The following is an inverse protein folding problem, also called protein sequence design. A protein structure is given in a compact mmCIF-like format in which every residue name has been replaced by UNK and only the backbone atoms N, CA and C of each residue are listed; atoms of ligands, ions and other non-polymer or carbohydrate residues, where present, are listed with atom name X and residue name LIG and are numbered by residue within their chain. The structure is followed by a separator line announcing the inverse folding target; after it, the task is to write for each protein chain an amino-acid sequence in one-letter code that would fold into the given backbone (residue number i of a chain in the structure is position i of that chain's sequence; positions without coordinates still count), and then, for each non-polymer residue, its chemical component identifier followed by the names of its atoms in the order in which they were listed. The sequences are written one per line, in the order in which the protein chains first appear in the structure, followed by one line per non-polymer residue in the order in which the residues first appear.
data_IF_417091163474
#
_entry.id   IF_417091163474
#
_cell.length_a   1.000
_cell.length_b   1.000
_cell.length_c   1.000
_cell.angle_alpha   90.00
_cell.angle_beta   90.00
_cell.angle_gamma   90.00
#
_symmetry.space_group_name_H-M   'P 1'
#
loop_
_entity.id
_entity.type
_entity.pdbx_description
1 polymer ?
#
# COMPACT_ATOMS: atom_id res chain seq x y z
N UNK A 1 14.45 -26.60 -3.34
CA UNK A 1 13.90 -25.08 -2.53
C UNK A 1 13.99 -24.15 -3.27
N UNK A 2 13.57 -23.40 -3.56
CA UNK A 2 13.87 -22.37 -4.38
C UNK A 2 15.44 -21.42 -4.43
N UNK A 3 15.80 -21.14 -5.65
CA UNK A 3 17.23 -20.12 -5.62
C UNK A 3 16.36 -18.70 -5.85
N UNK A 4 17.03 -17.64 -5.19
CA UNK A 4 16.73 -16.08 -4.82
C UNK A 4 17.59 -15.50 -5.77
N UNK A 5 17.54 -14.83 -6.65
CA UNK A 5 18.30 -13.66 -7.03
C UNK A 5 17.96 -12.58 -6.96
N UNK A 6 18.55 -11.78 -6.47
CA UNK A 6 18.07 -10.37 -5.40
C UNK A 6 18.74 -9.57 -6.37
N UNK A 7 18.37 -8.37 -6.86
CA UNK A 7 18.75 -7.05 -7.30
C UNK A 7 19.01 -7.61 -9.03
N UNK A 8 18.60 -8.78 -9.38
CA UNK A 8 19.26 -9.29 -10.48
C UNK A 8 17.28 -9.49 -11.61
N UNK A 9 17.39 -8.63 -12.73
CA UNK A 9 16.26 -8.87 -13.76
C UNK A 9 16.43 -9.61 -14.60
N UNK A 10 15.52 -10.46 -15.21
CA UNK A 10 15.17 -10.85 -17.17
C UNK A 10 15.77 -9.71 -17.77
N UNK A 11 16.46 -9.86 -18.85
CA UNK A 11 16.85 -8.92 -20.25
C UNK A 11 16.55 -9.78 -21.17
N UNK A 12 16.32 -10.86 -21.01
CA UNK A 12 15.93 -11.67 -22.21
C UNK A 12 15.42 -12.84 -22.47
N UNK A 13 14.80 -13.30 -23.49
CA UNK A 13 14.30 -14.70 -23.42
C UNK A 13 15.32 -15.87 -24.27
N UNK A 14 15.31 -17.42 -24.47
CA UNK A 14 15.81 -17.71 -25.29
C UNK A 14 14.47 -19.21 -25.81
N UNK A 15 14.33 -18.87 -26.52
CA UNK A 15 13.24 -19.47 -27.22
C UNK A 15 13.69 -20.40 -28.37
N UNK A 16 12.73 -21.72 -28.64
CA UNK A 16 13.22 -23.07 -29.63
C UNK A 16 12.57 -22.67 -30.84
N UNK A 17 12.77 -23.77 -32.16
CA UNK A 17 11.93 -23.36 -32.96
C UNK A 17 10.13 -24.18 -33.27
N UNK A 18 10.19 -24.33 -32.17
CA UNK A 18 8.61 -24.76 -31.49
C UNK A 18 8.24 -23.34 -31.27
N UNK A 19 8.74 -21.97 -31.10
CA UNK A 19 8.09 -20.90 -29.96
C UNK A 19 7.98 -21.55 -28.30
N UNK A 20 8.64 -22.46 -28.07
CA UNK A 20 8.60 -22.30 -26.81
C UNK A 20 9.48 -21.72 -26.19
N UNK A 21 9.37 -21.13 -24.56
CA UNK A 21 10.42 -20.57 -23.74
C UNK A 21 11.55 -22.10 -23.75
N UNK A 22 13.06 -21.94 -23.69
CA UNK A 22 13.97 -22.83 -23.02
C UNK A 22 14.59 -22.25 -21.67
N UNK A 23 15.06 -20.56 -21.86
CA UNK A 23 15.77 -20.21 -20.95
C UNK A 23 15.52 -18.73 -20.98
N UNK A 24 15.87 -17.87 -20.10
CA UNK A 24 15.56 -16.50 -19.16
C UNK A 24 17.50 -16.15 -19.42
N UNK A 25 17.35 -14.78 -19.87
CA UNK A 25 18.81 -14.46 -20.04
C UNK A 25 18.42 -13.42 -18.86
N UNK A 26 19.74 -13.28 -18.03
CA UNK A 26 19.67 -12.53 -16.34
C UNK A 26 20.28 -10.98 -17.03
N UNK A 27 20.08 -10.18 -16.41
CA UNK A 27 20.71 -8.57 -16.79
C UNK A 27 22.42 -8.63 -16.05
N UNK A 28 22.44 -9.80 -15.70
CA UNK A 28 24.09 -10.36 -15.43
C UNK A 28 24.69 -10.92 -16.76
N UNK A 29 24.08 -11.03 -17.84
CA UNK A 29 24.24 -12.14 -18.69
C UNK A 29 24.41 -13.54 -18.89
N UNK A 30 24.39 -13.83 -17.31
CA UNK A 30 23.83 -15.50 -17.26
C UNK A 30 22.58 -15.89 -17.72
N UNK A 31 22.28 -17.36 -18.18
CA UNK A 31 21.16 -17.72 -18.65
C UNK A 31 20.70 -19.07 -17.74
N UNK A 32 19.37 -18.86 -17.42
CA UNK A 32 18.67 -19.82 -16.63
C UNK A 32 17.94 -20.65 -17.30
N UNK A 33 17.81 -21.61 -17.78
CA UNK A 33 17.31 -23.29 -17.98
C UNK A 33 16.07 -23.05 -17.34
N UNK A 34 14.86 -23.04 -18.42
CA UNK A 34 13.88 -23.45 -17.78
C UNK A 34 12.36 -23.50 -18.48
N UNK A 35 11.49 -24.11 -18.47
CA UNK A 35 10.48 -24.72 -19.45
C UNK A 35 9.45 -23.75 -18.82
N UNK A 36 8.91 -22.70 -18.25
CA UNK A 36 8.29 -21.43 -18.33
C UNK A 36 8.63 -20.57 -17.54
N UNK A 37 7.84 -18.91 -17.56
CA UNK A 37 7.95 -18.22 -17.18
C UNK A 37 6.50 -17.44 -16.35
N UNK A 38 7.20 -17.56 -15.20
CA UNK A 38 5.88 -16.37 -14.28
C UNK A 38 6.19 -14.68 -14.60
N UNK A 39 5.69 -14.05 -14.96
CA UNK A 39 5.56 -12.68 -14.93
C UNK A 39 5.05 -12.02 -13.50
N UNK A 40 5.64 -12.09 -12.72
CA UNK A 40 5.01 -11.47 -11.24
C UNK A 40 5.33 -10.02 -10.85
N UNK A 41 6.23 -9.06 -11.65
CA UNK A 41 6.23 -7.65 -11.48
C UNK A 41 5.74 -6.47 -11.23
N UNK A 42 4.44 -6.99 -10.77
CA UNK A 42 3.39 -5.63 -10.10
C UNK A 42 2.73 -4.89 -11.63
N UNK A 43 2.32 -3.69 -11.18
CA UNK A 43 1.45 -2.97 -11.86
C UNK A 43 2.36 -1.61 -12.30
N UNK A 44 1.84 -1.11 -13.41
CA UNK A 44 2.05 0.02 -13.71
C UNK A 44 0.97 0.72 -14.95
N UNK A 45 0.55 2.36 -13.91
CA UNK A 45 -0.39 2.66 -15.09
C UNK A 45 -0.33 2.65 -16.37
N UNK A 46 -1.43 2.25 -17.07
CA UNK A 46 -1.31 2.80 -17.98
C UNK A 46 -1.86 4.05 -18.93
N UNK A 47 -0.81 4.85 -19.11
CA UNK A 47 -1.12 6.01 -19.38
C UNK A 47 -0.37 6.67 -20.63
N UNK A 48 0.60 5.94 -21.70
CA UNK A 48 1.21 6.07 -22.70
C UNK A 48 0.31 6.48 -23.71
N UNK A 49 -1.23 6.05 -23.73
CA UNK A 49 -1.88 6.08 -24.87
C UNK A 49 -2.10 7.83 -24.64
N UNK A 50 -1.88 8.69 -23.41
CA UNK A 50 -2.33 10.00 -23.13
C UNK A 50 -0.84 11.02 -23.57
N UNK A 51 0.21 10.72 -23.88
CA UNK A 51 1.14 11.39 -24.71
C UNK A 51 0.25 12.39 -25.77
N UNK A 52 0.52 13.37 -25.57
CA UNK A 52 0.31 15.04 -26.13
C UNK A 52 -1.28 15.16 -26.06
N UNK A 53 -1.39 14.95 -24.83
CA UNK A 53 -2.80 15.40 -24.32
C UNK A 53 -2.76 16.28 -23.15
N UNK A 54 -1.60 16.69 -23.04
CA UNK A 54 -1.58 18.25 -22.33
C UNK A 54 -1.29 17.82 -20.73
N UNK A 55 -2.16 16.53 -20.31
CA UNK A 55 -1.95 16.12 -19.07
C UNK A 55 -1.01 16.05 -18.62
N UNK A 56 -0.64 16.31 -16.99
CA UNK A 56 0.86 16.37 -16.23
C UNK A 56 0.60 15.38 -15.79
N UNK A 57 1.63 14.41 -16.22
CA UNK A 57 2.15 12.87 -15.88
C UNK A 57 3.20 12.81 -15.12
N UNK A 58 3.18 11.47 -14.14
CA UNK A 58 4.75 11.13 -13.51
C UNK A 58 4.31 9.84 -14.10
N UNK A 59 4.76 9.13 -12.42
CA UNK A 59 4.29 7.40 -12.62
C UNK A 59 2.82 7.17 -12.91
N UNK A 60 2.17 7.81 -12.97
CA UNK A 60 0.12 8.23 -13.09
C UNK A 60 0.19 9.67 -13.79
N UNK A 61 -1.15 9.79 -13.76
CA UNK A 61 -1.82 10.85 -13.99
C UNK A 61 -2.06 11.64 -13.05
N UNK A 62 -1.39 12.73 -12.92
CA UNK A 62 -0.62 13.75 -11.65
C UNK A 62 -2.67 14.46 -11.69
N UNK A 63 -2.95 14.48 -10.14
CA UNK A 63 -3.87 15.00 -9.55
C UNK A 63 -3.55 16.00 -8.40
N UNK A 64 -4.40 16.78 -8.12
CA UNK A 64 -5.20 17.44 -6.95
C UNK A 64 -5.82 16.91 -6.23
N UNK A 65 -6.01 17.21 -4.80
CA UNK A 65 -7.07 16.44 -3.28
C UNK A 65 -8.53 16.43 -3.98
N UNK A 66 -8.65 17.06 -4.78
CA UNK A 66 -9.89 16.70 -5.47
C UNK A 66 -10.20 16.03 -6.54
N UNK A 67 -9.24 15.39 -6.97
CA UNK A 67 -8.98 14.33 -8.49
C UNK A 67 -8.95 14.99 -9.53
N UNK A 68 -8.35 16.63 -9.69
CA UNK A 68 -8.27 17.41 -11.03
C UNK A 68 -7.16 16.76 -11.32
N UNK A 69 -7.01 17.30 -12.94
CA UNK A 69 -5.79 17.11 -13.16
C UNK A 69 -5.37 18.73 -13.50
N UNK A 70 -3.98 18.37 -13.93
CA UNK A 70 -3.41 20.05 -15.08
C UNK A 70 -4.37 20.37 -16.12
N UNK A 71 -5.88 19.57 -16.68
CA UNK A 71 -6.16 20.37 -17.58
C UNK A 71 -7.69 20.52 -17.09
N UNK A 72 -8.54 21.68 -17.43
CA UNK A 72 -9.32 21.80 -17.15
C UNK A 72 -10.38 21.33 -16.84
N UNK A 73 -11.78 20.87 -16.32
CA UNK A 73 -12.60 20.05 -16.14
C UNK A 73 -12.37 18.21 -16.27
N UNK A 74 -11.10 17.88 -16.25
CA UNK A 74 -10.61 17.13 -16.34
C UNK A 74 -10.23 16.24 -15.40
N UNK A 75 -10.88 15.24 -14.68
CA UNK A 75 -10.67 14.47 -13.62
C UNK A 75 -9.90 13.02 -13.81
N UNK A 76 -8.56 12.32 -12.99
CA UNK A 76 -8.56 10.95 -12.85
C UNK A 76 -8.63 10.42 -11.63
N UNK A 77 -8.61 9.24 -11.83
CA UNK A 77 -9.11 8.29 -10.17
C UNK A 77 -8.82 7.01 -10.35
N UNK A 78 -8.39 5.83 -9.37
CA UNK A 78 -8.10 4.89 -9.38
C UNK A 78 -6.61 5.16 -9.79
N UNK A 79 -6.42 3.86 -10.35
CA UNK A 79 -4.86 3.07 -10.96
C UNK A 79 -4.14 3.85 -11.50
N UNK A 80 -4.78 4.72 -12.19
CA UNK A 80 -4.44 5.65 -13.49
C UNK A 80 -3.53 6.81 -12.99
N UNK A 81 -3.91 7.25 -11.81
CA UNK A 81 -3.29 8.32 -11.01
C UNK A 81 -1.85 7.58 -10.62
N UNK A 82 -1.41 6.02 -10.38
CA UNK A 82 -0.54 5.81 -9.74
C UNK A 82 -0.60 5.91 -8.30
N UNK A 83 -1.56 6.79 -7.45
CA UNK A 83 -1.99 7.09 -6.28
C UNK A 83 -1.74 5.71 -4.99
N UNK A 84 -2.71 4.86 -5.61
CA UNK A 84 -3.10 3.40 -4.81
C UNK A 84 -3.20 2.85 -5.90
N UNK A 85 -2.71 1.03 -5.49
CA UNK A 85 -3.41 0.28 -6.87
C UNK A 85 -4.28 -0.14 -6.33
N UNK A 86 -5.59 -0.27 -5.75
CA UNK A 86 -6.08 -1.25 -4.29
C UNK A 86 -7.79 -0.75 -4.72
N UNK A 87 -8.54 -1.52 -4.79
CA UNK A 87 -9.95 -1.26 -5.13
C UNK A 87 -10.49 -0.52 -4.18
N UNK A 88 -10.32 -0.40 -2.66
CA UNK A 88 -11.66 0.74 -2.18
C UNK A 88 -11.18 2.28 -2.38
N UNK A 89 -9.30 2.50 -2.35
CA UNK A 89 -8.85 3.89 -2.46
C UNK A 89 -9.04 4.36 -4.28
N UNK A 90 -9.42 3.05 -5.06
CA UNK A 90 -9.86 3.70 -6.43
C UNK A 90 -11.65 4.23 -6.53
N UNK A 91 -12.15 3.40 -5.67
CA UNK A 91 -13.58 3.64 -5.63
C UNK A 91 -13.70 5.00 -4.63
N UNK A 92 -12.74 5.01 -3.73
CA UNK A 92 -12.64 6.66 -3.37
C UNK A 92 -12.54 7.66 -3.70
N UNK A 93 -11.31 7.30 -4.95
CA UNK A 93 -10.90 8.57 -5.85
C UNK A 93 -12.18 8.83 -6.91
N UNK A 94 -12.85 7.86 -7.42
CA UNK A 94 -13.91 7.90 -8.16
C UNK A 94 -15.28 9.19 -8.06
N UNK A 95 -15.21 8.19 -6.46
CA UNK A 95 -16.74 9.26 -5.82
C UNK A 95 -16.55 10.78 -5.54
N UNK A 96 -14.62 10.66 -5.25
CA UNK A 96 -14.56 12.44 -4.78
C UNK A 96 -14.35 13.08 -6.35
N UNK A 97 -13.87 12.64 -7.18
CA UNK A 97 -13.61 12.85 -8.60
C UNK A 97 -15.33 13.48 -8.98
N UNK A 98 -16.38 12.82 -8.67
CA UNK A 98 -17.65 12.20 -9.16
C UNK A 98 -18.30 13.28 -8.41
N UNK A 99 -17.92 13.62 -6.76
CA UNK A 99 -18.21 14.48 -6.17
C UNK A 99 -18.05 16.48 -6.64
N UNK A 100 -16.63 16.06 -7.30
CA UNK A 100 -16.21 17.61 -7.41
C UNK A 100 -16.89 17.83 -9.21
N UNK A 101 -17.32 16.91 -9.59
CA UNK A 101 -17.75 17.34 -11.30
C UNK A 101 -19.23 17.61 -11.01
N UNK A 102 -20.28 17.42 -9.84
CA UNK A 102 -21.27 17.29 -9.62
C UNK A 102 -21.47 19.10 -8.80
N UNK A 103 -20.06 19.70 -8.91
CA UNK A 103 -20.06 20.99 -7.76
C UNK A 103 -20.06 20.77 -6.55
N UNK A 104 -19.90 19.48 -5.99
CA UNK A 104 -19.60 19.40 -4.41
C UNK A 104 -18.44 19.29 -4.10
N UNK A 105 -17.66 20.42 -3.44
CA UNK A 105 -16.60 19.99 -2.90
C UNK A 105 -15.93 19.26 -2.36
N UNK A 106 -15.58 18.28 -2.33
CA UNK A 106 -14.76 16.76 -1.72
C UNK A 106 -13.14 16.83 -1.80
N UNK A 107 -12.60 16.17 -0.70
CA UNK A 107 -11.08 16.04 -0.83
C UNK A 107 -10.95 14.38 -0.67
N UNK A 108 -10.11 13.83 -1.29
CA UNK A 108 -9.31 12.66 -1.30
C UNK A 108 -8.24 12.09 -0.08
N UNK A 109 -8.50 12.33 1.14
CA UNK A 109 -8.02 12.36 2.32
C UNK A 109 -7.15 10.49 2.60
N UNK A 110 -7.46 9.49 2.04
CA UNK A 110 -6.85 8.63 2.05
C UNK A 110 -5.80 8.12 1.64
N UNK A 111 -4.70 8.99 1.44
CA UNK A 111 -3.79 8.63 0.31
C UNK A 111 -2.28 7.74 1.01
N UNK A 112 -2.56 7.52 1.78
CA UNK A 112 -1.10 6.73 2.80
C UNK A 112 -2.10 5.39 3.23
N UNK A 113 -3.26 5.04 3.44
CA UNK A 113 -3.83 3.29 4.11
C UNK A 113 -4.41 2.94 2.97
N UNK A 114 -3.19 2.83 2.61
CA UNK A 114 -3.85 1.68 1.47
C UNK A 114 -3.68 -0.17 2.58
N UNK A 115 -4.77 -0.76 2.16
CA UNK A 115 -4.86 -1.73 3.10
C UNK A 115 -5.09 -2.92 1.78
N UNK A 116 -4.15 -3.91 2.35
CA UNK A 116 -3.95 -5.35 1.73
C UNK A 116 -3.78 -6.02 2.58
N UNK A 117 -4.64 -7.45 2.22
CA UNK A 117 -4.72 -8.42 2.90
C UNK A 117 -4.30 -9.70 1.70
N UNK A 118 -4.04 -10.72 2.51
CA UNK A 118 -3.16 -11.68 1.70
C UNK A 118 -3.22 -13.32 2.34
N UNK A 119 -3.69 -14.14 1.62
CA UNK A 119 -3.14 -15.30 2.50
C UNK A 119 -2.75 -16.60 1.16
N UNK A 120 -1.36 -16.65 1.86
CA UNK A 120 -0.58 -17.78 1.25
C UNK A 120 -0.68 -19.21 1.93
N UNK A 121 -1.46 -20.14 1.42
CA UNK A 121 -1.46 -21.30 2.26
C UNK A 121 -1.89 -21.79 3.92
N UNK A 122 -2.67 -20.70 3.80
CA UNK A 122 -2.75 -20.68 5.59
C UNK A 122 -2.32 -19.67 6.65
N UNK A 123 -1.11 -19.17 5.44
CA UNK A 123 -0.27 -17.95 6.05
C UNK A 123 -1.11 -16.27 5.97
N UNK A 124 -1.75 -15.77 7.14
CA UNK A 124 -2.40 -14.40 6.72
C UNK A 124 -1.27 -13.69 6.77
N UNK A 125 -1.57 -12.51 6.08
CA UNK A 125 -0.78 -11.30 6.16
C UNK A 125 -2.33 -9.76 5.68
N UNK A 126 -1.31 -9.17 6.28
CA UNK A 126 -1.83 -8.07 6.39
C UNK A 126 -0.88 -6.47 6.32
N UNK A 127 -0.97 -6.26 5.29
CA UNK A 127 -0.62 -4.47 5.37
C UNK A 127 -1.35 -3.25 4.91
N UNK A 128 -1.28 -2.17 6.01
CA UNK A 128 -1.36 -0.83 5.86
C UNK A 128 -0.45 0.14 5.76
N UNK A 129 -1.24 1.04 4.80
CA UNK A 129 0.37 2.13 4.49
C UNK A 129 1.45 1.22 3.95
N UNK A 130 2.33 2.60 3.24
CA UNK A 130 3.71 1.51 2.84
C UNK A 130 4.53 1.47 4.09
N UNK A 131 5.12 -0.40 4.00
CA UNK A 131 5.77 -0.79 4.77
C UNK A 131 7.35 -0.13 4.46
N UNK A 132 7.60 -0.19 3.03
CA UNK A 132 8.96 0.09 2.41
C UNK A 132 9.56 1.90 2.50
N UNK A 133 8.42 2.35 2.73
CA UNK A 133 8.95 3.70 2.51
C UNK A 133 9.74 4.09 4.06
N UNK A 134 10.96 4.82 3.41
CA UNK A 134 11.91 5.28 4.29
C UNK A 134 11.56 6.25 4.70
N UNK A 135 10.59 6.84 5.54
CA UNK A 135 10.53 7.89 6.56
C UNK A 135 11.63 8.08 7.43
N UNK A 136 12.28 9.05 7.08
CA UNK A 136 13.05 9.87 7.99
C UNK A 136 12.95 10.26 9.26
N UNK A 137 13.91 9.59 10.35
CA UNK A 137 13.34 9.88 11.63
C UNK A 137 12.35 9.08 12.55
N UNK A 138 11.82 8.48 11.33
CA UNK A 138 10.83 7.40 12.11
C UNK A 138 11.28 5.82 12.98
N UNK A 139 10.48 5.75 13.93
CA UNK A 139 10.87 4.65 15.12
C UNK A 139 10.11 3.48 14.05
N UNK A 140 11.10 2.70 14.56
CA UNK A 140 10.87 0.63 13.33
C UNK A 140 10.81 0.04 14.43
N UNK A 141 9.32 -0.61 14.78
CA UNK A 141 9.02 -1.22 15.64
C UNK A 141 8.80 -3.10 15.17
N UNK A 142 9.78 -3.94 15.82
CA UNK A 142 9.30 -5.34 14.71
C UNK A 142 9.68 -6.71 15.89
N UNK A 143 8.13 -7.60 15.71
CA UNK A 143 8.43 -8.44 16.67
C UNK A 143 7.99 -9.75 15.83
N UNK A 144 9.16 -10.74 15.90
CA UNK A 144 9.09 -12.45 15.27
C UNK A 144 9.20 -13.16 15.78
N UNK A 145 8.97 -14.16 15.79
CA UNK A 145 8.73 -15.34 16.26
C UNK A 145 8.42 -16.32 14.95
N UNK A 146 8.52 -18.01 15.25
CA UNK A 146 8.66 -19.24 14.12
C UNK A 146 7.03 -18.66 13.28
N UNK A 147 6.57 -18.54 13.84
CA UNK A 147 5.14 -18.22 12.76
C UNK A 147 4.06 -16.75 12.64
N UNK A 148 4.90 -15.86 13.35
CA UNK A 148 4.54 -14.18 13.15
C UNK A 148 5.71 -13.65 13.21
N UNK A 149 5.61 -12.59 12.13
CA UNK A 149 5.97 -11.26 11.81
C UNK A 149 5.28 -10.36 12.07
N UNK A 150 5.57 -8.90 12.63
CA UNK A 150 4.66 -7.74 12.63
C UNK A 150 6.13 -6.63 12.45
N UNK A 151 6.06 -5.67 11.64
CA UNK A 151 6.53 -4.79 11.68
C UNK A 151 5.63 -3.07 11.63
N UNK A 152 5.99 -2.28 12.43
CA UNK A 152 5.37 -1.09 12.72
C UNK A 152 6.26 0.09 12.32
N UNK A 153 5.78 1.11 11.49
CA UNK A 153 6.51 2.55 11.37
C UNK A 153 5.85 3.65 11.94
N UNK A 154 6.30 3.92 13.11
CA UNK A 154 6.31 5.11 13.48
C UNK A 154 6.53 6.63 13.81
N UNK A 155 6.25 7.37 13.08
CA UNK A 155 6.82 9.13 12.98
C UNK A 155 6.18 10.19 13.97
N UNK A 156 6.82 10.33 15.08
CA UNK A 156 6.30 11.60 15.92
C UNK A 156 4.74 11.19 16.58
N UNK A 157 5.32 10.35 17.15
CA UNK A 157 3.71 9.41 17.70
C UNK A 157 2.53 8.60 16.86
N UNK A 158 3.04 9.22 15.42
CA UNK A 158 1.57 8.59 14.47
C UNK A 158 1.81 7.30 13.65
N UNK A 159 1.09 6.25 13.84
CA UNK A 159 1.28 5.20 12.87
C UNK A 159 1.65 5.86 11.51
N UNK A 160 2.65 5.30 10.55
CA UNK A 160 2.50 5.33 9.41
C UNK A 160 2.06 4.19 8.87
N UNK A 161 2.52 3.20 8.85
CA UNK A 161 2.04 1.99 8.54
C UNK A 161 2.57 0.84 9.07
N UNK A 162 1.71 -0.38 8.94
CA UNK A 162 1.79 -1.84 9.13
C UNK A 162 2.08 -2.91 8.56
N UNK A 163 2.85 -3.99 8.90
CA UNK A 163 2.34 -5.41 8.71
C UNK A 163 2.60 -6.29 9.47
N UNK A 164 1.39 -7.03 9.27
CA UNK A 164 1.51 -8.17 10.42
C UNK A 164 1.33 -9.30 9.99
N UNK A 165 1.88 -10.45 10.30
CA UNK A 165 1.64 -11.69 9.16
C UNK A 165 1.73 -13.22 10.42
N UNK A 166 0.61 -13.82 10.27
CA UNK A 166 0.36 -15.08 11.36
C UNK A 166 -1.54 -14.13 11.54
N UNK A 167 -1.40 -13.70 12.52
CA UNK A 167 -2.87 -13.80 13.13
C UNK A 167 -3.17 -12.44 12.95
N UNK A 168 -4.12 -12.47 11.80
CA UNK A 168 -4.61 -10.66 11.61
C UNK A 168 -5.72 -10.27 12.02
N UNK A 169 -6.61 -11.33 13.12
CA UNK A 169 -7.81 -10.83 13.87
C UNK A 169 -7.84 -9.87 14.80
N UNK A 170 -8.78 -8.64 14.92
CA UNK A 170 -8.81 -7.48 15.49
C UNK A 170 -8.02 -6.27 14.94
N UNK A 171 -7.64 -6.76 13.60
CA UNK A 171 -6.52 -5.38 13.21
C UNK A 171 -7.47 -4.41 12.24
N UNK A 172 -8.79 -4.36 12.35
CA UNK A 172 -9.25 -3.28 12.12
C UNK A 172 -8.80 -1.68 12.65
N UNK A 173 -8.81 -1.55 13.69
CA UNK A 173 -8.12 -0.39 14.33
C UNK A 173 -6.91 0.18 13.77
N UNK A 174 -5.98 -0.65 13.55
CA UNK A 174 -4.73 0.32 12.95
C UNK A 174 -5.00 1.01 11.68
N UNK A 175 -6.10 0.15 10.90
CA UNK A 175 -6.48 1.65 10.06
C UNK A 175 -6.74 2.63 10.42
N UNK A 176 -7.92 3.06 11.36
CA UNK A 176 -8.34 4.23 11.78
C UNK A 176 -6.93 4.74 12.00
N UNK A 177 -6.44 4.47 13.18
CA UNK A 177 -5.10 4.85 13.73
C UNK A 177 -4.16 5.97 12.66
N UNK A 178 -4.38 4.92 11.37
CA UNK A 178 -3.11 5.89 10.18
C UNK A 178 -4.59 6.40 9.25
N UNK A 179 -5.12 6.29 9.49
CA UNK A 179 -6.24 7.30 8.31
C UNK A 179 -6.61 8.30 9.07
N UNK A 180 -6.66 8.41 10.39
CA UNK A 180 -6.91 9.66 11.02
C UNK A 180 -5.43 10.51 11.48
N UNK A 181 -4.44 9.73 11.77
CA UNK A 181 -3.25 10.39 12.48
C UNK A 181 -3.09 10.48 13.95
N UNK A 182 -3.39 9.36 14.31
CA UNK A 182 -3.99 9.41 15.87
C UNK A 182 -2.52 9.43 16.23
N UNK A 183 -2.10 10.20 17.56
CA UNK A 183 -0.87 10.01 18.29
C UNK A 183 -0.82 9.22 19.20
N UNK A 184 0.26 8.19 19.10
CA UNK A 184 0.52 7.34 20.50
C UNK A 184 1.21 7.97 21.30
N UNK A 185 1.60 8.69 21.21
CA UNK A 185 2.98 9.35 21.78
C UNK A 185 3.16 8.73 23.69
N UNK A 186 1.86 9.09 24.67
CA UNK A 186 1.50 8.41 25.46
C UNK A 186 1.25 7.18 25.71
N UNK A 187 0.32 6.16 24.79
CA UNK A 187 0.36 4.63 24.76
C UNK A 187 1.92 3.99 24.58
N UNK A 188 2.62 4.53 23.65
CA UNK A 188 3.93 3.62 23.15
C UNK A 188 5.19 3.85 24.71
N UNK A 189 4.64 4.99 25.85
CA UNK A 189 5.88 5.02 26.86
C UNK A 189 5.13 4.09 27.79
N UNK A 190 3.77 3.32 28.10
CA UNK A 190 3.53 2.40 28.56
C UNK A 190 3.04 0.78 27.96
N UNK A 191 3.36 0.73 26.82
CA UNK A 191 2.38 -0.43 26.13
C UNK A 191 3.42 -0.46 24.54
N UNK A 192 3.67 -1.74 24.24
CA UNK A 192 4.15 -2.19 23.19
C UNK A 192 3.18 -1.69 21.77
N UNK A 193 3.72 -1.36 20.68
CA UNK A 193 2.77 -0.90 19.70
C UNK A 193 2.12 -2.25 18.94
N UNK A 194 2.14 -2.93 19.31
CA UNK A 194 1.17 -4.28 18.69
C UNK A 194 0.49 -5.24 19.65
N UNK A 195 0.63 -4.35 20.81
CA UNK A 195 -0.62 -4.64 21.94
C UNK A 195 -1.36 -3.51 22.32
N UNK A 196 -1.84 -2.58 21.51
CA UNK A 196 -2.63 -1.23 21.32
C UNK A 196 -3.73 -2.15 21.00
N UNK A 197 -4.77 -2.18 21.43
CA UNK A 197 -5.95 -2.41 20.78
C UNK A 197 -7.13 -0.70 21.23
N UNK A 198 -8.43 -1.37 20.58
CA UNK A 198 -9.83 -0.18 20.66
C UNK A 198 -9.99 0.00 22.31
N UNK A 199 -9.20 -0.92 22.99
CA UNK A 199 -9.95 -0.96 24.68
C UNK A 199 -9.03 0.70 25.33
N UNK A 200 -7.61 0.86 24.50
CA UNK A 200 -6.83 1.70 24.86
C UNK A 200 -7.35 3.51 24.62
N UNK A 201 -8.72 3.10 23.42
CA UNK A 201 -9.02 4.75 23.04
C UNK A 201 -10.46 4.84 23.43
N UNK A 202 -11.18 3.75 24.20
CA UNK A 202 -12.23 4.45 25.40
C UNK A 202 -12.05 4.98 26.65
N UNK A 203 -12.52 6.31 26.73
CA UNK A 203 -12.45 6.62 27.89
C UNK A 203 -14.42 6.22 28.62
N UNK A 204 -14.33 6.21 30.27
CA UNK A 204 -15.66 6.98 30.87
C UNK A 204 -16.29 8.52 30.96
N UNK A 205 -17.17 8.84 30.26
CA UNK A 205 -17.50 10.19 30.40
C UNK A 205 -17.94 10.43 31.59
N UNK A 206 -18.10 11.90 32.15
CA UNK A 206 -18.78 11.92 33.48
C UNK A 206 -20.09 11.50 34.03
N UNK A 207 -20.93 10.71 33.22
CA UNK A 207 -21.96 10.15 33.26
C UNK A 207 -21.96 8.89 33.50
N UNK A 208 -20.89 8.38 33.26
CA UNK A 208 -19.97 6.54 33.10
C UNK A 208 -20.56 6.32 32.12
N UNK A 209 -20.80 6.29 31.13
CA UNK A 209 -20.82 6.14 29.82
C UNK A 209 -19.72 5.94 28.96
N UNK A 210 -19.16 4.63 28.04
CA UNK A 210 -18.27 4.45 27.49
C UNK A 210 -17.86 5.51 25.89
N UNK A 211 -17.22 6.43 25.81
CA UNK A 211 -16.54 7.39 24.44
C UNK A 211 -15.66 6.92 24.26
N UNK A 212 -15.84 6.80 22.59
CA UNK A 212 -14.00 6.76 21.83
C UNK A 212 -13.78 7.90 21.63
N UNK A 213 -12.48 8.08 21.76
CA UNK A 213 -11.49 9.26 21.60
C UNK A 213 -10.82 9.65 20.47
#
# INVERSE_FOLDING_TARGET
GARFLLGIGASDSVINEQNEITAVVLSTGETVECDFVICAAGVRPNIAWLEGSGLAMERGITVDANMRTSVPDVYAAGDVTGLAGVWPNAMDMGRVAASNMCGVPTEYTDRYCMKNTSNFFGLQMLTIGDINAQVEGADIYVKESRNCYKKAVVKDGVLKSILIQGDISHTGHWQYLIKNGINLSELLKVKDVFDISYGDFYHLDDIGEYQYA
#
